data_IF_080623211296
#
_entry.id   IF_080623211296
#
_cell.length_a   1.000
_cell.length_b   1.000
_cell.length_c   1.000
_cell.angle_alpha   90.00
_cell.angle_beta   90.00
_cell.angle_gamma   90.00
#
_symmetry.space_group_name_H-M   'P 1'
#
loop_
_entity.id
_entity.type
_entity.pdbx_description
1 polymer ?
#
# COMPACT_ATOMS: atom_id res chain seq x y z
N UNK A 1 3.98 -15.72 11.33
CA UNK A 1 3.61 -16.22 9.64
C UNK A 1 2.05 -16.31 9.36
N UNK A 2 1.36 -16.21 10.01
CA UNK A 2 -0.28 -16.28 10.31
C UNK A 2 -0.49 -14.74 8.76
N UNK A 3 -0.25 -13.82 9.06
CA UNK A 3 0.46 -12.56 8.33
C UNK A 3 0.00 -12.47 7.11
N UNK A 4 0.77 -13.70 6.44
CA UNK A 4 1.06 -14.10 4.79
C UNK A 4 -0.51 -13.98 3.79
N UNK A 5 -1.42 -14.74 4.80
CA UNK A 5 -3.19 -14.88 4.37
C UNK A 5 -3.73 -13.17 4.60
N UNK A 6 -3.10 -12.91 5.24
CA UNK A 6 -3.49 -10.77 4.96
C UNK A 6 -2.93 -10.01 4.37
N UNK A 7 -1.69 -10.07 3.82
CA UNK A 7 -0.64 -9.34 3.00
C UNK A 7 -1.53 -10.27 1.41
N UNK A 8 -1.87 -11.02 1.84
CA UNK A 8 -2.71 -11.55 0.32
C UNK A 8 -3.98 -11.11 0.15
N UNK A 9 -4.59 -10.76 1.05
CA UNK A 9 -5.74 -9.89 1.00
C UNK A 9 -6.27 -8.78 0.99
N UNK A 10 -5.14 -8.01 1.76
CA UNK A 10 -4.58 -6.56 1.92
C UNK A 10 -3.94 -6.23 0.52
N UNK A 11 -3.49 -7.01 -0.27
CA UNK A 11 -2.41 -6.81 -1.62
C UNK A 11 -4.16 -6.64 -2.89
N UNK A 12 -4.63 -7.32 -2.59
CA UNK A 12 -5.79 -7.67 -3.24
C UNK A 12 -7.20 -6.22 -3.34
N UNK A 13 -6.90 -5.89 -2.40
CA UNK A 13 -7.58 -4.78 -1.82
C UNK A 13 -6.82 -2.98 -2.22
N UNK A 14 -5.80 -2.84 -2.10
CA UNK A 14 -5.00 -2.08 -3.07
C UNK A 14 -4.77 -2.30 -4.54
N UNK A 15 -4.43 -3.32 -4.43
CA UNK A 15 -4.72 -4.10 -6.06
C UNK A 15 -5.68 -3.55 -6.99
N UNK A 16 -6.79 -4.08 -6.31
CA UNK A 16 -8.13 -3.37 -7.19
C UNK A 16 -8.15 -1.79 -7.36
N UNK A 17 -8.04 -1.02 -6.00
CA UNK A 17 -8.38 0.50 -5.98
C UNK A 17 -7.28 0.90 -7.31
N UNK A 18 -5.94 0.50 -7.34
CA UNK A 18 -5.43 1.11 -8.14
C UNK A 18 -5.56 0.49 -9.92
N UNK A 19 -6.00 -0.28 -9.94
CA UNK A 19 -6.58 -1.11 -10.98
C UNK A 19 -7.70 -0.49 -11.70
N UNK A 20 -8.45 -0.02 -10.71
CA UNK A 20 -9.76 0.71 -11.22
C UNK A 20 -9.63 1.78 -11.67
N UNK A 21 -8.35 3.32 -11.21
CA UNK A 21 -7.61 4.39 -11.76
C UNK A 21 -6.73 3.99 -12.75
N UNK A 22 -6.23 2.66 -13.25
CA UNK A 22 -5.90 2.40 -14.25
C UNK A 22 -3.96 2.31 -14.29
N UNK A 23 -3.95 1.79 -13.16
CA UNK A 23 -2.38 1.67 -12.72
C UNK A 23 -1.82 0.15 -12.95
N UNK A 24 -0.79 -0.52 -13.05
CA UNK A 24 -0.32 -1.62 -13.06
C UNK A 24 -0.64 -2.24 -11.88
N UNK A 25 -1.24 -3.09 -11.07
CA UNK A 25 -1.09 -3.33 -9.84
C UNK A 25 -0.16 -4.25 -9.32
N UNK A 26 0.50 -5.03 -9.91
CA UNK A 26 1.76 -6.03 -9.70
C UNK A 26 3.10 -5.10 -9.27
N UNK A 27 3.00 -3.66 -9.22
CA UNK A 27 4.48 -3.00 -9.47
C UNK A 27 4.16 -2.42 -7.67
N UNK A 28 2.78 -2.35 -7.42
CA UNK A 28 2.04 -1.63 -5.93
C UNK A 28 2.04 -2.87 -5.21
N UNK A 29 1.54 -3.88 -5.30
CA UNK A 29 1.72 -5.13 -4.50
C UNK A 29 2.88 -5.84 -4.21
N UNK A 30 3.90 -5.50 -5.18
CA UNK A 30 5.58 -5.75 -4.72
C UNK A 30 6.27 -4.70 -3.75
N UNK A 31 5.30 -3.03 -3.85
CA UNK A 31 5.80 -1.80 -2.88
C UNK A 31 5.16 -2.76 -1.24
N UNK A 32 4.18 -2.69 -1.37
CA UNK A 32 3.18 -2.97 -0.19
C UNK A 32 3.93 -4.49 0.57
N UNK A 33 4.53 -5.06 0.15
CA UNK A 33 4.97 -6.38 0.87
C UNK A 33 5.89 -5.99 1.33
N UNK A 34 6.93 -5.13 0.27
CA UNK A 34 8.14 -4.84 0.65
C UNK A 34 7.94 -3.79 1.86
N UNK A 35 7.27 -2.57 1.71
CA UNK A 35 7.14 -1.79 2.87
C UNK A 35 6.48 -2.54 4.10
N UNK A 36 5.71 -3.63 3.99
CA UNK A 36 5.38 -4.52 5.44
C UNK A 36 6.10 -5.25 5.86
N UNK A 37 7.26 -5.84 5.46
CA UNK A 37 8.56 -6.50 5.46
C UNK A 37 9.67 -5.37 6.18
N UNK A 38 9.49 -4.31 5.87
CA UNK A 38 10.14 -3.26 6.24
C UNK A 38 9.76 -2.21 7.48
N UNK A 39 8.48 -2.54 7.57
CA UNK A 39 7.70 -2.21 8.84
C UNK A 39 7.53 -3.25 9.92
N UNK A 40 7.54 -3.72 9.99
CA UNK A 40 8.28 -5.24 10.82
C UNK A 40 9.54 -5.29 11.49
N UNK A 41 10.71 -5.21 10.40
CA UNK A 41 11.77 -4.91 10.84
C UNK A 41 11.83 -4.05 11.56
N UNK A 42 11.38 -2.80 11.25
CA UNK A 42 11.79 -1.07 11.81
C UNK A 42 10.98 -1.18 13.26
N UNK A 43 9.55 -1.79 13.01
CA UNK A 43 9.00 -2.13 14.62
C UNK A 43 9.74 -3.11 15.65
N UNK A 44 10.39 -4.55 14.95
CA UNK A 44 11.27 -5.01 15.68
C UNK A 44 12.82 -4.09 16.53
N UNK A 45 13.24 -3.33 15.38
CA UNK A 45 14.38 -2.66 15.58
C UNK A 45 13.91 -1.90 17.18
N UNK A 46 13.00 -1.14 16.81
CA UNK A 46 12.65 0.04 17.63
C UNK A 46 12.18 -0.51 19.12
N UNK A 47 10.92 -2.02 18.83
CA UNK A 47 10.75 -2.60 19.78
C UNK A 47 11.94 -3.13 20.54
N UNK A 48 12.85 -3.30 20.41
CA UNK A 48 14.39 -3.65 20.80
C UNK A 48 14.49 -2.65 21.35
N UNK A 49 15.08 -1.73 21.38
CA UNK A 49 15.78 -0.40 21.95
C UNK A 49 14.83 -0.18 23.34
N UNK A 50 13.74 -0.12 22.99
CA UNK A 50 12.35 0.69 23.90
C UNK A 50 12.18 -0.06 25.21
N UNK A 51 11.76 -1.71 24.37
CA UNK A 51 11.66 -3.35 25.63
C UNK A 51 12.71 -3.84 25.31
N UNK A 52 13.66 -3.80 25.76
CA UNK A 52 14.66 -5.25 25.50
C UNK A 52 14.51 -6.41 26.26
N UNK A 53 13.97 -6.53 26.94
CA UNK A 53 13.54 -7.87 27.90
C UNK A 53 12.03 -8.28 27.61
N UNK A 54 10.93 -7.26 26.93
CA UNK A 54 9.63 -7.98 26.40
C UNK A 54 9.44 -8.14 25.28
N UNK A 55 9.74 -9.36 24.98
CA UNK A 55 9.65 -10.21 23.41
C UNK A 55 8.36 -9.96 22.72
N UNK A 56 7.45 -10.18 23.83
CA UNK A 56 5.68 -9.85 23.19
C UNK A 56 5.88 -8.48 22.80
N UNK A 57 6.74 -7.06 23.82
CA UNK A 57 5.87 -5.83 23.50
C UNK A 57 6.77 -6.05 22.00
N UNK A 58 7.56 -6.03 21.70
CA UNK A 58 8.61 -6.03 20.41
C UNK A 58 8.11 -6.36 19.10
N UNK A 59 7.23 -7.75 19.31
CA UNK A 59 6.52 -8.03 18.61
C UNK A 59 5.26 -7.51 18.39
N UNK A 60 4.58 -6.85 19.27
CA UNK A 60 3.19 -6.17 18.74
C UNK A 60 3.20 -4.48 18.63
N UNK A 61 4.89 -4.25 18.42
CA UNK A 61 5.38 -2.91 17.87
C UNK A 61 5.74 -3.28 16.81
N UNK A 62 6.27 -4.61 16.42
CA UNK A 62 6.28 -4.82 14.52
C UNK A 62 5.14 -5.03 13.91
N UNK A 63 4.34 -5.82 14.44
CA UNK A 63 2.83 -5.58 14.03
C UNK A 63 2.47 -4.25 14.09
N UNK A 64 2.56 -3.34 14.64
CA UNK A 64 2.39 -1.72 14.65
C UNK A 64 2.68 -1.34 13.49
N UNK A 65 4.18 -1.08 13.23
CA UNK A 65 4.86 -0.99 12.08
C UNK A 65 4.35 -1.45 10.63
N UNK A 66 3.79 -3.00 10.60
CA UNK A 66 3.37 -3.07 9.59
C UNK A 66 1.67 -2.91 9.14
N UNK A 67 0.59 -2.52 10.44
CA UNK A 67 -0.18 -1.82 10.20
C UNK A 67 -0.03 -0.62 9.54
N UNK A 68 0.90 0.41 10.22
CA UNK A 68 1.43 1.53 9.54
C UNK A 68 1.84 1.66 7.82
N UNK A 69 2.28 0.46 7.55
CA UNK A 69 2.98 0.23 6.20
C UNK A 69 1.19 0.49 5.20
N UNK A 70 0.45 -0.59 5.56
CA UNK A 70 -0.51 -0.64 5.25
C UNK A 70 -1.41 0.73 5.32
N UNK A 71 -1.50 1.02 6.26
CA UNK A 71 -2.62 2.11 6.55
C UNK A 71 -1.46 3.33 5.14
N UNK A 72 -0.28 3.98 5.04
CA UNK A 72 0.28 4.09 4.27
C UNK A 72 0.19 3.84 2.78
N UNK A 73 0.26 2.84 2.46
CA UNK A 73 -0.06 2.24 1.16
C UNK A 73 -1.21 2.13 0.51
N UNK A 74 -2.34 2.40 1.37
CA UNK A 74 -4.09 2.45 0.97
C UNK A 74 -4.25 3.63 1.23
N UNK A 75 -3.86 4.61 1.88
CA UNK A 75 -3.81 6.43 1.33
C UNK A 75 -3.10 6.68 0.04
N UNK A 76 -2.32 6.09 -0.36
CA UNK A 76 -0.92 6.48 -1.16
C UNK A 76 -2.30 6.33 -2.32
N UNK A 77 -2.47 4.97 -2.55
CA UNK A 77 -3.42 4.34 -4.02
C UNK A 77 -4.65 5.25 -4.03
N UNK A 78 -5.08 5.51 -2.68
CA UNK A 78 -6.46 6.52 -2.66
C UNK A 78 -6.08 7.65 -3.64
N UNK A 79 -5.19 8.25 -2.98
CA UNK A 79 -4.67 9.85 -3.27
C UNK A 79 -4.25 10.29 -4.62
N UNK A 80 -3.87 8.88 -5.07
CA UNK A 80 -4.01 8.81 -6.82
C UNK A 80 -4.85 9.07 -7.57
N UNK A 81 -3.91 9.97 -8.62
CA UNK A 81 -5.37 10.43 -9.78
C UNK A 81 -5.99 9.17 -10.54
N UNK A 82 -7.05 9.41 -11.12
CA UNK A 82 -7.70 8.75 -12.06
C UNK A 82 -6.86 8.65 -13.24
N UNK A 83 -6.20 7.76 -13.89
CA UNK A 83 -5.53 7.91 -15.33
C UNK A 83 -6.87 7.64 -16.44
N UNK A 84 -7.67 7.13 -16.10
CA UNK A 84 -8.75 6.88 -16.92
C UNK A 84 -9.41 8.03 -17.23
N UNK A 85 -9.86 8.66 -16.38
CA UNK A 85 -10.16 9.92 -16.78
C UNK A 85 -9.94 11.51 -17.34
N UNK A 86 -8.38 11.53 -17.41
CA UNK A 86 -7.63 12.09 -18.15
C UNK A 86 -7.42 12.22 -19.51
N UNK A 87 -7.62 10.33 -19.88
CA UNK A 87 -7.93 10.47 -21.16
C UNK A 87 -9.22 10.54 -21.98
N UNK A 88 -10.36 10.67 -20.89
CA UNK A 88 -12.07 11.32 -21.64
C UNK A 88 -11.50 12.60 -21.69
N UNK A 89 -11.09 13.38 -21.10
CA UNK A 89 -11.27 15.06 -21.04
C UNK A 89 -10.40 15.26 -22.49
N UNK A 90 -9.53 14.42 -22.62
CA UNK A 90 -8.56 14.75 -24.19
C UNK A 90 -9.25 14.04 -24.47
N UNK A 91 -9.79 13.05 -25.00
CA UNK A 91 -10.91 12.54 -25.94
C UNK A 91 -12.04 13.80 -26.57
N UNK A 92 -12.46 14.25 -25.47
CA UNK A 92 -13.52 15.58 -25.79
C UNK A 92 -13.27 16.59 -26.24
N UNK A 93 -12.03 17.31 -25.58
CA UNK A 93 -11.35 18.55 -26.53
C UNK A 93 -10.50 17.99 -27.99
N UNK A 94 -10.81 16.77 -28.26
CA UNK A 94 -10.04 16.83 -29.73
C UNK A 94 -11.77 16.19 -30.72
N UNK A 95 -12.44 16.43 -30.19
CA UNK A 95 -13.56 16.45 -30.84
C UNK A 95 -13.97 17.73 -31.58
N UNK A 96 -14.22 18.60 -30.30
CA UNK A 96 -14.68 19.53 -30.12
C UNK A 96 -13.72 20.60 -31.67
N UNK A 97 -12.33 20.47 -31.16
CA UNK A 97 -11.53 21.17 -31.89
C UNK A 97 -11.48 20.77 -33.64
N UNK A 98 -12.09 19.83 -33.88
CA UNK A 98 -12.04 18.83 -34.94
C UNK A 98 -13.77 19.18 -35.56
N UNK A 99 -14.28 19.71 -35.16
CA UNK A 99 -15.69 19.72 -35.39
C UNK A 99 -15.82 21.59 -36.19
#
# INVERSE_FOLDING_TARGET
MLEIFLIIYLSKKIGAILESKGYKKGWYIALFVFTWITGELGGFVIGALVFPEQPIAMYIIALLGAAAAFAANFYFAKSLPNKNMHDLDQFGMTEEFNA
#
